data_IF_315478879909
#
_entry.id   IF_315478879909
#
_cell.length_a   1.000
_cell.length_b   1.000
_cell.length_c   1.000
_cell.angle_alpha   90.00
_cell.angle_beta   90.00
_cell.angle_gamma   90.00
#
_symmetry.space_group_name_H-M   'P 1'
#
loop_
_entity.id
_entity.type
_entity.pdbx_description
1 polymer ?
#
# COMPACT_ATOMS: atom_id res chain seq x y z
N UNK A 1 -9.31 5.30 21.73
CA UNK A 1 -8.87 3.98 20.75
C UNK A 1 -7.38 3.73 20.39
N UNK A 2 -7.17 2.43 19.93
CA UNK A 2 -5.60 2.44 19.71
C UNK A 2 -5.60 1.83 17.76
N UNK A 3 -5.52 2.13 16.61
CA UNK A 3 -4.86 1.75 15.28
C UNK A 3 -3.67 1.45 15.60
N UNK A 4 -3.47 0.44 14.48
CA UNK A 4 -2.05 0.22 13.87
C UNK A 4 -1.60 0.32 12.39
N UNK A 5 -0.76 1.23 12.05
CA UNK A 5 0.08 1.45 10.77
C UNK A 5 0.75 0.50 10.32
N UNK A 6 0.81 0.02 9.35
CA UNK A 6 2.04 -0.77 8.32
C UNK A 6 2.58 0.26 7.94
N UNK A 7 3.87 0.11 7.83
CA UNK A 7 4.87 1.04 6.87
C UNK A 7 6.06 0.38 6.22
N UNK A 8 6.48 0.99 5.68
CA UNK A 8 7.55 -0.20 5.09
C UNK A 8 8.51 0.32 6.03
N UNK A 9 9.09 -0.63 6.85
CA UNK A 9 10.47 -1.06 7.74
C UNK A 9 11.66 0.37 7.97
N UNK A 10 11.85 1.28 8.57
CA UNK A 10 12.75 2.05 8.49
C UNK A 10 11.98 3.63 8.26
N UNK A 11 10.54 3.76 8.00
CA UNK A 11 10.21 4.89 7.27
C UNK A 11 8.50 4.75 9.47
N UNK A 12 8.92 4.53 10.20
CA UNK A 12 8.60 4.34 11.20
C UNK A 12 8.27 5.87 11.53
N UNK A 13 9.31 6.47 11.68
CA UNK A 13 8.71 7.90 12.42
C UNK A 13 7.92 9.15 11.09
N UNK A 14 8.90 8.89 9.45
CA UNK A 14 7.52 8.88 8.75
C UNK A 14 6.04 9.27 8.72
N UNK A 15 6.02 7.84 9.02
CA UNK A 15 4.68 7.31 8.99
C UNK A 15 3.80 8.06 10.41
N UNK A 16 4.47 7.86 11.62
CA UNK A 16 4.57 9.20 12.63
C UNK A 16 3.99 10.04 12.80
N UNK A 17 4.78 10.50 12.16
CA UNK A 17 4.50 12.23 11.69
C UNK A 17 3.49 12.50 10.84
N UNK A 18 3.09 11.62 9.90
CA UNK A 18 1.80 11.29 8.90
C UNK A 18 0.82 11.04 9.76
N UNK A 19 0.45 10.17 10.36
CA UNK A 19 -0.32 9.53 11.95
C UNK A 19 -0.75 10.55 12.63
N UNK A 20 0.20 11.20 13.26
CA UNK A 20 -0.55 12.61 13.85
C UNK A 20 -0.93 13.77 13.12
N UNK A 21 -0.89 13.66 12.09
CA UNK A 21 -1.11 15.26 11.28
C UNK A 21 -3.45 14.74 11.02
N UNK A 22 -2.76 13.16 10.10
CA UNK A 22 -4.00 12.75 9.41
C UNK A 22 -5.17 12.83 10.78
N UNK A 23 -5.00 12.29 11.68
CA UNK A 23 -5.82 11.75 12.87
C UNK A 23 -6.34 13.27 13.44
N UNK A 24 -5.19 13.94 13.40
CA UNK A 24 -5.41 15.59 14.28
C UNK A 24 -6.57 16.62 13.54
N UNK A 25 -5.97 15.81 12.46
CA UNK A 25 -7.30 16.87 11.17
C UNK A 25 -8.66 16.09 11.00
N UNK A 26 -9.09 14.57 11.26
CA UNK A 26 -10.39 14.12 11.89
C UNK A 26 -10.89 14.48 12.82
N UNK A 27 -9.96 15.40 13.97
CA UNK A 27 -10.89 15.74 15.31
C UNK A 27 -9.93 14.58 16.41
N UNK A 28 -8.92 13.63 15.98
CA UNK A 28 -8.66 12.91 16.79
C UNK A 28 -7.53 13.89 17.85
N UNK A 29 -7.33 13.54 19.33
CA UNK A 29 -6.42 13.59 20.00
C UNK A 29 -5.61 12.67 20.73
N UNK A 30 -4.04 12.39 20.78
CA UNK A 30 -3.85 10.90 20.40
C UNK A 30 -2.05 11.25 20.04
N UNK A 31 -1.50 10.01 20.72
CA UNK A 31 -0.13 9.84 20.20
C UNK A 31 0.15 9.09 19.78
N UNK A 32 1.49 8.45 18.93
CA UNK A 32 1.78 7.61 18.44
C UNK A 32 2.77 6.63 19.07
N UNK A 33 3.13 5.71 18.77
CA UNK A 33 3.88 4.85 19.66
C UNK A 33 4.62 3.62 18.37
N UNK A 34 6.26 3.61 18.29
CA UNK A 34 6.79 3.15 17.54
C UNK A 34 6.85 1.33 18.27
N UNK A 35 6.44 0.69 17.40
CA UNK A 35 6.43 -0.75 18.06
C UNK A 35 8.35 -1.89 16.90
N UNK A 36 9.39 -1.43 17.44
CA UNK A 36 10.61 -1.30 17.23
C UNK A 36 10.84 -1.37 15.60
N UNK A 37 11.69 -1.79 15.20
CA UNK A 37 11.94 -1.15 13.43
C UNK A 37 11.45 -2.88 12.50
N UNK A 38 10.20 -2.74 12.84
CA UNK A 38 9.51 -3.59 12.10
C UNK A 38 8.00 -3.18 11.23
N UNK A 39 8.16 -2.01 10.78
CA UNK A 39 7.01 -0.98 10.40
C UNK A 39 6.05 -0.96 10.10
N UNK A 40 5.87 -1.10 11.85
CA UNK A 40 4.29 -1.16 12.59
C UNK A 40 4.26 0.36 13.51
N UNK A 41 3.91 0.58 13.62
CA UNK A 41 3.12 2.03 14.13
C UNK A 41 1.53 1.79 14.81
N UNK A 42 1.40 2.51 16.03
CA UNK A 42 0.76 2.44 16.77
C UNK A 42 0.23 4.06 16.82
N UNK A 43 -1.21 4.31 16.88
CA UNK A 43 -1.50 5.92 16.89
C UNK A 43 -2.85 5.62 18.41
N UNK A 44 -2.53 5.91 19.34
CA UNK A 44 -3.71 5.52 20.35
C UNK A 44 -4.12 6.92 20.88
N UNK A 45 -5.48 7.28 20.66
CA UNK A 45 -6.30 8.22 19.98
C UNK A 45 -7.46 8.09 20.70
N UNK A 46 -7.98 9.64 21.28
CA UNK A 46 -9.69 9.82 21.51
C UNK A 46 -10.24 10.65 20.56
N UNK A 47 -11.28 10.90 20.49
CA UNK A 47 -12.42 11.77 19.40
C UNK A 47 -12.37 13.10 20.38
N UNK A 48 -12.51 14.18 19.82
CA UNK A 48 -11.91 15.53 21.02
C UNK A 48 -13.53 15.74 21.46
N UNK A 49 -14.27 15.33 20.72
CA UNK A 49 -16.04 15.36 22.00
C UNK A 49 -16.13 13.70 21.62
N UNK A 50 -15.77 13.28 23.24
CA UNK A 50 -16.06 12.24 23.81
C UNK A 50 -17.16 11.71 24.46
N UNK A 51 -18.28 12.88 24.01
CA UNK A 51 -19.64 12.49 23.77
C UNK A 51 -20.23 11.87 22.89
N UNK A 52 -19.86 12.51 21.79
CA UNK A 52 -20.03 11.73 20.78
C UNK A 52 -19.12 11.16 19.90
N UNK A 53 -18.85 9.88 20.43
CA UNK A 53 -17.16 9.71 19.51
C UNK A 53 -17.71 8.67 17.78
N UNK A 54 -19.04 8.79 17.86
CA UNK A 54 -19.42 8.58 16.63
C UNK A 54 -19.46 9.52 15.35
N UNK A 55 -19.15 10.54 15.51
CA UNK A 55 -18.47 11.11 14.50
C UNK A 55 -17.89 11.60 14.12
N UNK A 56 -16.69 11.27 15.06
CA UNK A 56 -15.22 11.43 14.82
C UNK A 56 -14.87 10.15 13.31
N UNK A 57 -14.56 10.83 12.12
CA UNK A 57 -14.41 10.07 11.06
C UNK A 57 -12.67 9.12 11.44
N UNK A 58 -12.85 8.47 11.02
CA UNK A 58 -11.65 7.88 11.00
C UNK A 58 -10.57 7.76 9.25
N UNK A 59 -9.40 7.76 9.68
CA UNK A 59 -9.12 8.45 8.38
C UNK A 59 -9.05 6.90 7.49
N UNK A 60 -8.66 7.20 6.42
CA UNK A 60 -8.55 5.95 5.23
C UNK A 60 -7.19 5.72 4.81
N UNK A 61 -6.42 4.70 4.85
CA UNK A 61 -5.53 4.51 4.28
C UNK A 61 -4.74 4.85 2.97
N UNK A 62 -5.46 5.10 1.81
CA UNK A 62 -5.62 6.00 1.04
C UNK A 62 -5.07 7.23 1.12
N UNK A 63 -5.31 7.86 2.10
CA UNK A 63 -4.74 9.68 2.31
C UNK A 63 -3.44 9.48 3.48
N UNK A 64 -3.06 8.37 3.59
CA UNK A 64 -1.68 8.50 3.34
C UNK A 64 -0.53 7.92 2.81
N UNK A 65 0.48 8.43 2.70
CA UNK A 65 1.72 8.59 2.10
C UNK A 65 2.71 7.04 2.63
N UNK A 66 2.89 6.66 3.74
CA UNK A 66 3.91 5.93 4.63
C UNK A 66 2.74 4.79 4.85
N UNK A 67 2.02 5.18 4.87
CA UNK A 67 1.10 3.98 5.66
C UNK A 67 0.21 2.86 4.50
N UNK A 68 0.78 1.47 4.88
CA UNK A 68 0.34 0.69 3.77
C UNK A 68 -1.01 0.06 3.84
N UNK A 69 -1.33 -0.19 5.21
CA UNK A 69 -2.89 -0.81 5.57
C UNK A 69 -2.83 0.16 7.33
N UNK A 70 -4.04 0.00 7.60
CA UNK A 70 -4.82 0.31 8.91
C UNK A 70 -5.42 -0.73 9.76
N UNK A 71 -5.24 -1.20 10.91
CA UNK A 71 -6.17 -1.56 11.68
C UNK A 71 -6.70 -0.95 12.91
N UNK A 72 -8.01 -0.96 12.92
CA UNK A 72 -8.77 -0.37 13.69
C UNK A 72 -9.01 -0.98 14.87
N UNK A 73 -9.38 -0.45 16.51
CA UNK A 73 -9.69 -1.21 17.47
C UNK A 73 -8.66 -2.68 17.86
N UNK A 74 -7.01 -2.13 17.54
CA UNK A 74 -5.96 -2.65 17.57
C UNK A 74 -5.23 -2.86 18.61
N UNK A 75 -4.40 -3.75 19.14
CA UNK A 75 -3.51 -3.87 20.52
C UNK A 75 -2.04 -4.53 20.21
N UNK A 76 -1.49 -4.35 20.86
CA UNK A 76 -0.13 -5.11 19.99
C UNK A 76 -0.08 -5.92 21.52
N UNK A 77 -0.13 -7.15 21.68
CA UNK A 77 -0.11 -8.26 22.86
C UNK A 77 1.45 -8.94 22.75
N UNK A 78 2.17 -8.64 24.10
CA UNK A 78 3.31 -9.70 23.86
C UNK A 78 3.47 -10.43 24.82
N UNK A 79 4.45 -11.27 24.75
CA UNK A 79 4.91 -12.21 26.13
C UNK A 79 4.05 -13.40 25.40
N UNK A 80 3.51 -13.73 24.27
CA UNK A 80 2.72 -14.81 23.90
C UNK A 80 3.38 -16.32 24.45
N UNK A 81 2.27 -16.85 25.22
CA UNK A 81 3.19 -18.45 25.14
C UNK A 81 3.26 -19.43 24.36
N UNK A 82 3.67 -19.93 24.82
CA UNK A 82 4.42 -20.90 23.03
C UNK A 82 3.06 -21.87 23.13
N UNK A 83 2.42 -22.48 24.30
CA UNK A 83 1.55 -23.02 24.34
C UNK A 83 0.12 -22.52 23.94
N UNK A 84 -0.04 -21.64 24.30
CA UNK A 84 -1.86 -21.14 24.22
C UNK A 84 -1.74 -19.54 23.49
N UNK A 85 -0.63 -19.11 22.62
CA UNK A 85 -1.17 -18.11 21.71
C UNK A 85 -2.15 -17.57 21.18
N UNK A 86 -3.14 -18.61 20.95
CA UNK A 86 -4.29 -18.39 20.02
C UNK A 86 -5.20 -17.39 20.79
N UNK A 87 -5.95 -18.91 21.83
CA UNK A 87 -6.54 -17.89 23.27
C UNK A 87 -5.94 -16.70 23.74
N UNK A 88 -5.06 -16.22 24.20
CA UNK A 88 -4.88 -14.52 23.80
C UNK A 88 -4.62 -13.71 23.46
N UNK A 89 -4.50 -14.03 22.04
CA UNK A 89 -4.86 -13.02 20.71
C UNK A 89 -6.31 -12.82 20.74
N UNK A 90 -7.00 -14.03 20.78
CA UNK A 90 -8.27 -13.91 21.05
C UNK A 90 -9.17 -13.08 22.23
N UNK A 91 -8.45 -13.18 23.06
CA UNK A 91 -9.08 -12.84 24.71
C UNK A 91 -8.49 -11.03 24.44
N UNK A 92 -7.45 -10.82 23.98
CA UNK A 92 -7.17 -9.44 23.17
C UNK A 92 -8.10 -8.64 22.61
N UNK A 93 -8.48 -9.37 21.76
CA UNK A 93 -9.57 -9.16 20.41
C UNK A 93 -10.73 -8.63 21.04
N UNK A 94 -11.30 -10.11 22.21
CA UNK A 94 -12.59 -9.51 22.70
C UNK A 94 -12.38 -8.30 23.77
N UNK A 95 -11.29 -7.92 24.15
CA UNK A 95 -10.79 -6.42 25.08
C UNK A 95 -11.02 -5.15 24.06
N UNK A 96 -10.90 -5.45 22.66
CA UNK A 96 -10.83 -3.97 22.10
C UNK A 96 -11.92 -4.12 21.34
N UNK A 97 -12.50 -4.98 20.72
CA UNK A 97 -13.91 -4.90 20.38
C UNK A 97 -15.18 -5.40 21.23
N UNK A 98 -16.17 -5.12 20.14
CA UNK A 98 -17.60 -5.25 20.70
C UNK A 98 -18.33 -6.68 19.51
N UNK A 99 -17.85 -6.43 17.98
CA UNK A 99 -18.09 -6.72 17.09
C UNK A 99 -17.34 -8.31 17.07
N UNK A 100 -18.52 -9.19 16.37
CA UNK A 100 -18.78 -10.64 17.04
C UNK A 100 -18.21 -11.40 15.64
N UNK A 101 -19.24 -10.66 14.55
CA UNK A 101 -18.48 -11.14 13.14
C UNK A 101 -17.63 -10.51 12.31
N UNK A 102 -16.99 -11.39 11.40
CA UNK A 102 -15.91 -10.87 10.66
C UNK A 102 -16.23 -11.70 8.88
N UNK A 103 -15.25 -11.08 8.29
CA UNK A 103 -15.37 -12.04 6.81
C UNK A 103 -14.08 -12.12 6.34
N UNK A 104 -12.83 -12.24 7.07
CA UNK A 104 -11.79 -13.13 7.06
C UNK A 104 -10.74 -12.94 8.18
N UNK A 105 -10.14 -13.84 8.32
CA UNK A 105 -9.48 -14.18 9.46
C UNK A 105 -7.83 -13.66 8.74
N UNK A 106 -6.80 -12.75 8.77
CA UNK A 106 -5.52 -12.43 8.15
C UNK A 106 -4.57 -12.95 9.36
N UNK A 107 -3.57 -13.80 8.94
CA UNK A 107 -2.38 -13.89 9.34
C UNK A 107 -0.72 -13.27 8.59
N UNK A 108 -0.45 -12.17 9.29
CA UNK A 108 0.68 -11.98 8.61
C UNK A 108 1.55 -11.36 9.23
N UNK A 109 2.43 -10.93 8.44
CA UNK A 109 3.87 -10.39 9.45
C UNK A 109 4.47 -9.36 8.72
N UNK A 110 5.43 -8.70 9.29
CA UNK A 110 6.20 -7.42 8.71
C UNK A 110 6.94 -7.90 7.56
N UNK A 111 7.04 -6.79 6.24
CA UNK A 111 7.86 -7.11 5.24
C UNK A 111 9.87 -6.58 5.36
N UNK A 112 9.88 -7.57 6.57
CA UNK A 112 10.72 -7.99 6.67
C UNK A 112 12.29 -8.94 6.79
N UNK A 113 13.25 -9.05 6.79
CA UNK A 113 13.61 -10.82 6.55
C UNK A 113 13.22 -11.40 7.58
N UNK A 114 13.40 -11.27 8.66
CA UNK A 114 12.55 -11.64 10.20
C UNK A 114 11.03 -11.76 9.97
N UNK A 115 10.57 -11.63 9.67
CA UNK A 115 9.20 -11.43 9.05
C UNK A 115 8.70 -12.47 8.49
N UNK A 116 9.24 -12.84 7.33
CA UNK A 116 9.36 -13.36 6.39
C UNK A 116 9.81 -15.05 6.76
N UNK A 117 10.61 -14.88 8.23
CA UNK A 117 10.99 -16.52 8.88
C UNK A 117 9.56 -16.98 9.53
N UNK A 118 8.07 -16.19 9.40
CA UNK A 118 6.98 -16.35 10.03
C UNK A 118 6.23 -16.53 9.16
N UNK A 119 6.12 -17.18 7.96
CA UNK A 119 5.16 -17.23 7.02
C UNK A 119 4.84 -18.37 6.98
N UNK A 120 5.81 -19.93 7.28
CA UNK A 120 5.52 -20.88 7.63
C UNK A 120 4.67 -20.98 8.98
N UNK A 121 4.99 -20.70 9.44
CA UNK A 121 4.29 -20.48 11.02
C UNK A 121 2.59 -19.96 10.72
N UNK A 122 2.68 -18.84 10.40
CA UNK A 122 1.19 -17.75 10.47
C UNK A 122 0.49 -19.19 9.56
N UNK A 123 0.89 -19.69 8.11
CA UNK A 123 0.17 -20.37 7.26
C UNK A 123 -1.06 -21.73 8.37
N UNK A 124 0.65 -22.24 9.36
CA UNK A 124 0.33 -23.42 10.17
C UNK A 124 -0.62 -23.01 11.07
N UNK A 125 -0.77 -22.02 12.35
CA UNK A 125 -1.28 -21.03 12.85
C UNK A 125 -2.78 -20.78 12.36
N UNK A 126 -3.19 -20.61 11.43
CA UNK A 126 -4.09 -20.15 11.17
C UNK A 126 -5.40 -21.20 11.58
N UNK A 127 -5.65 -22.21 11.65
CA UNK A 127 -6.89 -23.23 12.10
C UNK A 127 -6.66 -23.02 13.22
N UNK A 128 -5.67 -22.76 14.05
CA UNK A 128 -5.75 -22.95 15.43
C UNK A 128 -6.55 -21.82 16.01
N UNK A 129 -5.86 -20.38 14.89
CA UNK A 129 -6.43 -19.20 15.39
C UNK A 129 -7.90 -18.95 14.98
N UNK A 130 -8.52 -19.60 13.88
CA UNK A 130 -9.72 -19.76 13.70
C UNK A 130 -10.54 -20.64 14.80
N UNK A 131 -10.07 -21.52 15.24
CA UNK A 131 -11.20 -22.15 16.45
C UNK A 131 -10.74 -21.23 17.41
N UNK A 132 -10.06 -20.63 18.04
CA UNK A 132 -9.66 -19.77 19.28
C UNK A 132 -10.72 -18.41 18.75
N UNK A 133 -10.61 -18.08 17.85
CA UNK A 133 -11.62 -17.29 17.79
C UNK A 133 -13.47 -17.31 17.85
N UNK A 134 -13.77 -18.29 17.18
CA UNK A 134 -14.41 -19.34 17.41
C UNK A 134 -15.08 -19.67 18.67
N UNK A 135 -14.34 -20.42 19.97
CA UNK A 135 -14.75 -20.21 21.49
C UNK A 135 -15.00 -19.20 21.90
N UNK A 136 -14.18 -18.05 21.60
CA UNK A 136 -14.59 -16.92 22.14
C UNK A 136 -15.95 -15.99 21.48
N UNK A 137 -16.45 -17.01 20.65
CA UNK A 137 -17.66 -16.25 19.88
C UNK A 137 -17.67 -15.51 19.40
N UNK A 138 -16.34 -15.40 18.49
CA UNK A 138 -16.69 -14.87 16.79
C UNK A 138 -17.21 -15.95 16.08
N UNK A 139 -17.82 -15.35 14.81
CA UNK A 139 -18.16 -15.74 14.03
C UNK A 139 -17.75 -15.39 12.93
N UNK A 140 -16.93 -16.08 12.00
CA UNK A 140 -16.69 -16.25 10.63
C UNK A 140 -17.86 -16.27 9.55
N UNK A 141 -18.09 -14.95 8.74
CA UNK A 141 -19.39 -14.54 7.90
C UNK A 141 -18.87 -13.70 6.32
N UNK A 142 -18.20 -15.20 5.65
CA UNK A 142 -17.89 -14.63 4.38
C UNK A 142 -18.71 -13.82 3.58
N UNK A 143 -19.89 -14.17 3.78
CA UNK A 143 -20.98 -13.37 2.98
C UNK A 143 -21.60 -11.96 3.00
N UNK A 144 -20.96 -11.46 4.63
CA UNK A 144 -21.18 -10.12 4.76
C UNK A 144 -20.00 -9.43 4.69
N UNK A 145 -19.76 -8.50 3.32
CA UNK A 145 -19.25 -7.52 3.40
C UNK A 145 -19.03 -6.12 3.97
N UNK A 146 -20.27 -5.88 4.59
CA UNK A 146 -19.72 -5.31 5.65
C UNK A 146 -19.26 -5.48 6.68
N UNK A 147 -19.09 -6.44 7.40
CA UNK A 147 -18.11 -7.31 8.28
C UNK A 147 -16.38 -6.85 8.51
N UNK A 148 -16.11 -6.41 9.34
CA UNK A 148 -14.16 -6.43 9.63
C UNK A 148 -14.00 -7.38 9.02
N UNK A 149 -12.63 -7.56 8.71
CA UNK A 149 -11.80 -8.24 8.87
C UNK A 149 -11.26 -8.64 10.19
N UNK A 150 -10.34 -9.64 10.54
CA UNK A 150 -9.83 -9.63 11.62
C UNK A 150 -8.18 -9.91 11.48
N UNK A 151 -7.36 -9.57 11.91
CA UNK A 151 -5.84 -9.46 11.77
C UNK A 151 -5.12 -9.21 12.66
N UNK A 152 -4.45 -10.60 12.25
CA UNK A 152 -3.25 -10.77 13.39
C UNK A 152 -1.87 -10.74 12.61
N UNK A 153 -0.95 -9.86 13.43
CA UNK A 153 0.18 -9.24 12.53
C UNK A 153 1.64 -9.95 13.59
N UNK A 154 1.83 -10.69 13.04
CA UNK A 154 3.15 -11.25 14.32
C UNK A 154 4.43 -10.93 13.91
N UNK A 155 5.32 -9.86 15.03
CA UNK A 155 6.31 -9.48 14.93
C UNK A 155 7.47 -10.15 14.94
N UNK A 156 7.04 -11.24 16.06
CA UNK A 156 7.74 -12.64 16.59
C UNK A 156 6.63 -13.26 16.75
N UNK A 157 7.73 -15.11 17.34
CA UNK A 157 6.52 -15.65 17.98
C UNK A 157 6.49 -15.27 19.47
N UNK A 158 6.40 -14.02 20.34
CA UNK A 158 6.37 -13.60 21.80
C UNK A 158 5.46 -12.58 20.99
N UNK A 159 5.63 -11.99 20.18
CA UNK A 159 5.18 -10.58 20.44
C UNK A 159 4.12 -10.39 18.56
N UNK A 160 2.75 -9.89 18.82
CA UNK A 160 1.91 -9.64 17.49
C UNK A 160 0.80 -8.75 17.70
N UNK A 161 0.75 -7.89 16.97
CA UNK A 161 -0.51 -7.09 16.55
C UNK A 161 -1.92 -7.24 16.18
N UNK A 162 -2.99 -7.10 16.84
CA UNK A 162 -4.26 -8.03 16.78
C UNK A 162 -5.48 -6.89 16.75
N UNK A 163 -5.98 -6.68 15.46
CA UNK A 163 -7.26 -5.59 14.98
C UNK A 163 -7.96 -6.15 14.24
N UNK A 164 -8.88 -4.76 13.55
CA UNK A 164 -10.04 -5.10 13.19
C UNK A 164 -9.69 -4.43 11.65
N UNK A 165 -9.98 -4.73 9.91
CA UNK A 165 -10.11 -3.50 8.88
C UNK A 165 -10.90 -3.49 8.31
N UNK A 166 -11.54 -2.88 7.41
CA UNK A 166 -12.53 -2.53 7.04
C UNK A 166 -12.62 -1.95 5.60
N UNK A 167 -13.48 -2.44 4.72
CA UNK A 167 -12.76 -2.54 3.62
C UNK A 167 -12.49 -1.12 2.91
N UNK A 168 -13.06 -0.08 3.22
CA UNK A 168 -13.55 0.99 2.26
C UNK A 168 -12.21 2.05 3.17
N UNK A 169 -11.66 1.81 4.53
CA UNK A 169 -10.79 2.55 4.77
C UNK A 169 -9.43 1.71 5.43
N UNK A 170 -9.21 0.67 5.33
CA UNK A 170 -7.80 -0.61 4.42
C UNK A 170 -7.28 -0.83 3.14
N UNK A 171 -6.51 -0.89 3.08
CA UNK A 171 -5.92 -1.79 2.24
C UNK A 171 -6.58 -3.00 1.48
N UNK A 172 -7.11 -3.07 0.42
CA UNK A 172 -7.46 -4.78 -0.05
C UNK A 172 -6.37 -5.70 -0.10
N UNK A 173 -5.24 -4.95 -0.38
CA UNK A 173 -3.80 -6.11 -0.68
C UNK A 173 -3.26 -6.83 1.33
N UNK A 174 -3.02 -7.47 1.58
CA UNK A 174 -2.90 -8.27 2.60
C UNK A 174 -1.44 -7.60 3.03
N UNK A 175 -1.19 -7.45 4.53
CA UNK A 175 -0.10 -6.25 4.92
C UNK A 175 0.33 -4.68 3.79
N UNK A 176 -0.94 -4.69 2.89
CA UNK A 176 -0.90 -3.37 1.73
C UNK A 176 0.03 -3.86 1.01
N UNK A 177 0.30 -4.60 0.49
CA UNK A 177 1.65 -5.58 -0.46
C UNK A 177 0.97 -5.85 -1.77
N UNK A 178 0.49 -5.01 -2.99
CA UNK A 178 0.14 -6.06 -3.92
C UNK A 178 1.52 -6.99 -4.41
N UNK A 179 0.90 -8.19 -4.33
CA UNK A 179 1.80 -9.53 -5.36
C UNK A 179 1.98 -9.41 -6.42
N UNK A 180 2.81 -8.81 -7.24
CA UNK A 180 3.23 -8.67 -8.73
C UNK A 180 4.49 -9.23 -8.46
N UNK A 181 4.37 -9.90 -9.90
CA UNK A 181 5.63 -10.93 -10.27
C UNK A 181 6.47 -9.99 -11.46
N UNK A 182 7.91 -10.24 -11.48
CA UNK A 182 8.51 -9.68 -12.43
C UNK A 182 8.55 -10.41 -13.53
N UNK A 183 8.24 -9.91 -14.87
CA UNK A 183 7.94 -10.33 -15.48
C UNK A 183 9.61 -10.91 -16.63
N UNK A 184 9.61 -11.89 -17.13
CA UNK A 184 11.25 -12.37 -17.47
C UNK A 184 11.92 -11.42 -18.84
N UNK A 185 10.75 -10.85 -19.51
CA UNK A 185 11.34 -10.45 -20.26
C UNK A 185 11.36 -8.78 -20.17
N UNK A 186 10.98 -8.26 -19.49
CA UNK A 186 11.38 -6.66 -18.73
C UNK A 186 12.34 -6.70 -18.80
N UNK A 187 13.06 -5.67 -19.29
CA UNK A 187 14.13 -4.85 -18.93
C UNK A 187 14.76 -4.32 -17.40
N UNK A 188 14.19 -4.14 -16.69
CA UNK A 188 13.98 -3.68 -15.64
C UNK A 188 12.94 -3.85 -14.60
N UNK A 189 13.58 -4.10 -13.25
CA UNK A 189 12.32 -4.00 -11.78
C UNK A 189 11.91 -3.41 -11.70
N UNK A 190 12.12 -1.91 -11.82
CA UNK A 190 11.53 -0.91 -11.81
C UNK A 190 9.90 -0.96 -12.45
N UNK A 191 9.85 -2.01 -13.13
CA UNK A 191 8.77 -2.15 -14.32
C UNK A 191 7.24 -2.31 -13.11
N UNK A 192 7.49 -2.93 -11.83
CA UNK A 192 6.69 -3.36 -10.92
C UNK A 192 6.29 -2.26 -10.49
N UNK A 193 6.98 -1.15 -10.23
CA UNK A 193 6.95 0.25 -9.48
C UNK A 193 5.45 0.93 -10.26
N UNK A 194 5.38 0.78 -11.63
CA UNK A 194 4.08 1.68 -12.46
C UNK A 194 3.24 0.76 -12.53
N UNK A 195 2.90 -0.95 -12.34
CA UNK A 195 2.44 -1.90 -12.49
C UNK A 195 1.97 -1.70 -11.07
N UNK A 196 2.37 -1.69 -9.86
CA UNK A 196 1.84 -1.30 -8.58
C UNK A 196 1.27 0.42 -8.59
N UNK A 197 1.85 1.14 -9.05
CA UNK A 197 1.42 2.73 -9.29
C UNK A 197 0.05 2.58 -10.34
N UNK A 198 -0.04 1.94 -11.10
CA UNK A 198 -1.82 1.85 -11.81
C UNK A 198 -3.15 0.64 -10.87
N UNK A 199 -2.51 0.29 -9.71
CA UNK A 199 -3.32 -0.87 -9.16
C UNK A 199 -3.88 0.25 -8.10
N UNK A 200 -3.15 1.05 -7.59
CA UNK A 200 -2.86 1.35 -6.22
C UNK A 200 -2.98 2.74 -5.48
N UNK A 201 -3.01 3.61 -7.26
CA UNK A 201 -3.30 5.26 -7.18
C UNK A 201 -4.08 5.51 -7.59
N UNK A 202 -4.80 4.77 -8.44
CA UNK A 202 -6.23 5.27 -9.37
C UNK A 202 -7.27 4.13 -9.38
N UNK A 203 -8.75 4.48 -8.91
CA UNK A 203 -9.71 3.61 -8.84
C UNK A 203 -9.92 2.69 -9.83
N UNK A 204 -11.30 1.81 -9.77
CA UNK A 204 -11.23 0.79 -10.64
C UNK A 204 -11.75 1.71 -11.63
N UNK A 205 -12.69 2.47 -12.17
CA UNK A 205 -12.77 3.29 -13.14
C UNK A 205 -11.68 4.16 -13.70
N UNK A 206 -10.91 4.88 -12.93
CA UNK A 206 -9.91 5.81 -13.22
C UNK A 206 -8.73 4.75 -13.97
N UNK A 207 -8.58 4.07 -13.72
CA UNK A 207 -7.90 2.55 -14.32
C UNK A 207 -8.40 2.27 -15.37
N UNK A 208 -9.46 1.81 -15.49
CA UNK A 208 -10.45 1.54 -16.78
C UNK A 208 -10.01 2.86 -17.60
N UNK A 209 -10.67 3.72 -17.30
CA UNK A 209 -10.93 4.79 -18.34
C UNK A 209 -9.03 5.39 -18.89
N UNK A 210 -8.07 5.13 -18.01
CA UNK A 210 -6.87 5.26 -18.40
C UNK A 210 -6.06 3.97 -19.13
N UNK A 211 -6.55 3.09 -19.12
CA UNK A 211 -5.39 1.74 -19.53
C UNK A 211 -6.27 1.31 -20.38
N UNK A 212 -7.62 1.29 -20.76
CA UNK A 212 -8.78 1.06 -21.73
C UNK A 212 -8.45 1.44 -23.30
N UNK A 213 -7.75 0.58 -24.33
CA UNK A 213 -7.30 0.81 -25.69
C UNK A 213 -6.39 1.50 -25.80
N UNK A 214 -5.67 1.63 -25.23
CA UNK A 214 -4.17 1.95 -24.83
C UNK A 214 -3.86 3.60 -25.64
N UNK A 215 -2.64 4.30 -25.92
CA UNK A 215 -2.43 5.88 -26.18
C UNK A 215 -1.74 6.07 -26.48
N UNK A 216 -1.43 7.28 -26.09
CA UNK A 216 0.60 7.57 -26.21
C UNK A 216 0.62 8.25 -25.31
N UNK A 217 2.24 7.67 -24.78
CA UNK A 217 2.74 7.84 -23.55
C UNK A 217 3.97 8.46 -23.54
N UNK A 218 4.31 9.47 -22.83
CA UNK A 218 5.64 9.55 -22.91
C UNK A 218 6.54 9.24 -21.24
N UNK A 219 7.36 8.18 -21.45
CA UNK A 219 8.60 8.20 -20.66
C UNK A 219 9.97 8.74 -20.56
N UNK A 220 9.87 9.53 -19.59
CA UNK A 220 11.15 10.09 -18.70
C UNK A 220 11.99 10.02 -18.06
N UNK A 221 13.48 9.78 -18.60
CA UNK A 221 14.52 8.80 -18.31
C UNK A 221 14.10 7.69 -18.05
N UNK A 222 13.80 7.28 -19.59
CA UNK A 222 12.72 6.10 -19.56
C UNK A 222 14.26 4.75 -19.61
N UNK A 223 15.47 4.93 -20.14
CA UNK A 223 16.33 4.21 -20.01
C UNK A 223 16.32 3.13 -19.05
N UNK A 224 16.56 1.53 -18.79
CA UNK A 224 16.54 0.55 -20.26
C UNK A 224 15.09 0.30 -20.39
N UNK A 225 14.19 0.90 -20.16
CA UNK A 225 12.51 0.71 -20.62
C UNK A 225 11.99 -0.04 -19.49
N UNK A 226 12.26 0.03 -18.34
CA UNK A 226 11.08 -0.64 -17.24
C UNK A 226 9.91 -0.03 -17.39
N UNK A 227 9.90 1.33 -17.08
CA UNK A 227 8.43 1.65 -16.70
C UNK A 227 7.44 1.72 -18.51
N UNK A 228 8.65 2.16 -19.53
CA UNK A 228 7.83 1.83 -21.22
C UNK A 228 7.36 0.64 -21.56
N UNK A 229 8.32 -0.52 -20.30
CA UNK A 229 7.54 -2.33 -20.69
C UNK A 229 6.01 -1.90 -20.09
N UNK A 230 5.49 -1.64 -18.86
CA UNK A 230 4.50 -1.33 -18.48
C UNK A 230 3.25 -0.89 -19.64
N UNK A 231 4.15 0.35 -20.03
CA UNK A 231 2.98 1.17 -21.13
C UNK A 231 3.08 0.10 -22.18
N UNK A 232 3.29 -0.25 -22.85
CA UNK A 232 3.69 -0.90 -24.29
C UNK A 232 2.37 -2.26 -23.99
N UNK A 233 2.78 -2.84 -22.70
CA UNK A 233 1.75 -3.90 -21.79
C UNK A 233 0.28 -3.22 -21.98
N UNK A 234 -0.14 -2.30 -21.62
CA UNK A 234 -0.98 -1.76 -21.71
C UNK A 234 -1.49 -0.74 -23.28
N UNK A 235 -0.90 -1.15 -24.41
CA UNK A 235 -1.27 -1.11 -25.77
C UNK A 235 -0.99 0.63 -25.79
N UNK A 236 0.26 1.16 -25.09
CA UNK A 236 0.66 2.49 -25.64
C UNK A 236 1.67 2.62 -26.58
N UNK A 237 1.43 3.71 -27.62
CA UNK A 237 2.89 4.05 -28.40
C UNK A 237 3.08 5.07 -27.49
N UNK A 238 4.72 4.43 -27.14
CA UNK A 238 5.67 5.02 -26.22
C UNK A 238 6.42 6.23 -26.75
N UNK A 239 6.71 7.45 -26.39
CA UNK A 239 8.33 8.44 -26.80
C UNK A 239 8.68 7.89 -25.06
N UNK A 240 10.35 7.51 -25.33
CA UNK A 240 10.69 6.82 -24.52
C UNK A 240 12.21 8.30 -24.99
N UNK A 241 12.30 9.25 -23.53
CA UNK A 241 13.42 10.12 -23.31
C UNK A 241 14.33 9.69 -22.63
N UNK A 242 15.91 9.41 -23.28
CA UNK A 242 16.98 9.06 -22.51
C UNK A 242 18.48 8.88 -23.40
N UNK A 243 19.17 9.70 -22.85
CA UNK A 243 20.47 9.73 -23.28
C UNK A 243 20.81 7.94 -23.21
N UNK A 244 20.65 7.22 -22.42
CA UNK A 244 20.92 5.73 -22.68
C UNK A 244 20.07 4.83 -23.13
N UNK A 245 20.79 3.88 -23.72
CA UNK A 245 20.12 3.03 -24.77
C UNK A 245 18.37 2.21 -24.02
N UNK A 246 17.35 2.25 -25.19
CA UNK A 246 16.61 1.32 -24.22
C UNK A 246 16.85 -0.21 -24.49
N UNK A 247 16.20 -1.09 -24.60
CA UNK A 247 15.68 -2.52 -24.33
C UNK A 247 15.70 -2.54 -25.87
N UNK A 248 16.24 -3.71 -26.97
CA UNK A 248 16.04 -4.18 -27.82
C UNK A 248 14.71 -4.67 -28.23
N UNK A 249 14.74 -5.67 -27.02
CA UNK A 249 13.40 -6.29 -27.33
C UNK A 249 12.18 -5.57 -27.24
N UNK A 250 12.25 -4.43 -26.48
CA UNK A 250 11.52 -3.25 -26.16
C UNK A 250 11.00 -2.30 -27.91
N UNK A 251 12.02 -2.12 -28.44
CA UNK A 251 12.09 -1.49 -29.61
C UNK A 251 11.88 -2.41 -30.96
N UNK A 252 12.02 -3.70 -30.92
CA UNK A 252 11.26 -4.71 -31.69
C UNK A 252 10.15 -4.56 -31.76
N UNK A 253 9.34 -4.10 -30.88
CA UNK A 253 7.50 -3.68 -30.78
C UNK A 253 7.27 -2.92 -31.96
N UNK A 254 8.29 -2.21 -32.40
CA UNK A 254 7.80 -1.01 -33.35
C UNK A 254 6.77 -0.26 -32.40
N UNK A 255 6.87 0.10 -31.31
CA UNK A 255 5.31 0.62 -30.55
C UNK A 255 6.52 1.97 -29.66
N UNK A 256 7.74 1.76 -30.05
CA UNK A 256 8.64 2.97 -28.69
C UNK A 256 9.22 3.85 -30.29
N UNK A 257 9.27 5.20 -29.41
CA UNK A 257 10.19 6.42 -30.17
C UNK A 257 11.02 6.44 -29.32
N UNK A 258 12.28 6.04 -29.72
CA UNK A 258 13.12 6.28 -28.66
C UNK A 258 14.11 7.79 -28.78
N UNK A 259 14.05 8.99 -28.15
CA UNK A 259 14.87 10.10 -28.32
C UNK A 259 16.24 10.42 -27.45
N UNK A 260 17.09 10.70 -27.69
CA UNK A 260 18.51 10.54 -27.42
C UNK A 260 17.96 12.10 -26.71
N UNK A 261 17.67 12.92 -26.12
CA UNK A 261 17.29 14.16 -25.94
C UNK A 261 17.24 13.95 -24.00
N UNK A 262 17.76 15.18 -23.52
CA UNK A 262 17.51 15.94 -22.15
C UNK A 262 15.55 16.26 -21.74
N UNK A 263 15.83 14.88 -21.07
CA UNK A 263 14.29 15.15 -20.24
C UNK A 263 13.79 16.09 -19.84
N UNK A 264 14.71 16.97 -19.49
CA UNK A 264 14.17 18.18 -18.82
C UNK A 264 13.65 19.14 -19.65
N UNK A 265 14.23 19.09 -21.00
CA UNK A 265 13.98 20.06 -22.01
C UNK A 265 13.06 19.79 -23.21
N UNK A 266 12.90 18.43 -23.16
CA UNK A 266 11.88 17.56 -23.98
C UNK A 266 10.29 18.28 -24.02
N UNK A 267 10.00 18.26 -25.16
CA UNK A 267 8.53 18.87 -25.03
C UNK A 267 8.16 18.18 -25.99
N UNK A 268 6.78 17.49 -25.77
CA UNK A 268 6.00 16.60 -26.99
C UNK A 268 5.38 17.52 -28.08
N UNK A 269 5.34 16.99 -29.40
CA UNK A 269 4.79 18.19 -30.45
C UNK A 269 3.13 17.93 -30.36
N UNK A 270 2.75 17.30 -29.97
CA UNK A 270 1.15 17.18 -29.47
C UNK A 270 0.77 16.89 -27.97
N UNK A 271 -0.15 16.87 -27.29
CA UNK A 271 -0.23 16.62 -25.81
C UNK A 271 0.04 14.97 -26.30
N UNK A 272 0.09 14.17 -25.01
CA UNK A 272 -0.31 12.89 -24.85
C UNK A 272 -1.35 11.99 -23.64
N UNK A 273 -1.19 11.18 -23.62
CA UNK A 273 -2.26 10.78 -22.91
C UNK A 273 -1.60 10.64 -21.68
N UNK A 274 -0.49 9.53 -21.62
CA UNK A 274 -0.41 9.33 -20.02
C UNK A 274 1.51 10.09 -20.25
N UNK A 275 2.26 10.65 -18.90
CA UNK A 275 3.37 11.34 -18.87
C UNK A 275 4.01 9.91 -17.44
N UNK A 276 5.14 9.83 -17.57
CA UNK A 276 6.02 8.93 -16.46
C UNK A 276 7.24 9.30 -16.52
N UNK A 277 7.75 9.29 -15.33
CA UNK A 277 9.37 10.07 -14.90
C UNK A 277 9.78 9.31 -13.49
N UNK A 278 10.40 8.07 -13.93
CA UNK A 278 11.44 7.68 -12.44
C UNK A 278 12.93 8.01 -12.62
N UNK A 279 12.83 9.50 -12.71
CA UNK A 279 14.56 10.25 -12.99
C UNK A 279 15.02 9.70 -11.40
N UNK A 280 16.08 9.72 -11.12
CA UNK A 280 17.08 9.96 -10.10
C UNK A 280 17.44 11.06 -10.31
N UNK A 281 16.83 11.86 -9.61
CA UNK A 281 17.22 13.72 -9.40
C UNK A 281 16.64 14.26 -8.42
N UNK A 282 16.63 15.28 -7.78
CA UNK A 282 16.38 15.95 -6.58
C UNK A 282 14.43 16.60 -7.03
N UNK A 283 13.95 15.82 -5.74
CA UNK A 283 12.72 15.96 -5.75
C UNK A 283 12.11 17.02 -7.02
N UNK A 284 12.33 18.17 -5.80
CA UNK A 284 11.84 19.47 -6.65
C UNK A 284 12.10 19.46 -8.01
N UNK A 285 13.05 19.43 -8.70
CA UNK A 285 13.28 19.59 -9.89
C UNK A 285 12.54 18.49 -10.59
N UNK A 286 11.71 17.19 -10.67
CA UNK A 286 10.48 16.68 -10.84
C UNK A 286 9.27 17.01 -10.62
N UNK A 287 9.15 17.79 -9.63
CA UNK A 287 7.81 18.38 -9.09
C UNK A 287 7.58 19.36 -10.28
N UNK A 288 8.41 20.23 -10.44
CA UNK A 288 8.91 21.35 -11.19
C UNK A 288 8.40 21.27 -12.78
N UNK A 289 8.98 20.23 -13.10
CA UNK A 289 8.99 19.34 -14.31
C UNK A 289 7.53 18.65 -14.56
N UNK A 290 7.07 17.94 -13.95
CA UNK A 290 5.59 17.37 -13.85
C UNK A 290 4.63 18.40 -13.89
N UNK A 291 5.07 19.44 -12.85
CA UNK A 291 3.69 20.36 -12.45
C UNK A 291 3.87 21.08 -13.79
N UNK A 292 4.86 21.29 -14.86
CA UNK A 292 4.82 22.11 -15.82
C UNK A 292 4.27 21.58 -17.15
N UNK A 293 4.13 20.20 -16.91
CA UNK A 293 3.22 19.43 -18.25
C UNK A 293 2.30 19.57 -18.01
N UNK A 294 1.73 19.03 -16.81
CA UNK A 294 0.27 19.46 -17.00
C UNK A 294 -0.17 20.85 -16.84
N UNK A 295 0.61 22.30 -16.40
CA UNK A 295 0.11 23.21 -16.81
C UNK A 295 -0.04 23.77 -17.97
N UNK A 296 1.24 23.08 -19.03
CA UNK A 296 0.94 23.47 -20.49
C UNK A 296 -0.04 22.24 -21.07
N UNK A 297 -0.91 21.93 -20.73
CA UNK A 297 -1.72 20.77 -21.14
C UNK A 297 -1.28 19.86 -22.26
N UNK A 298 0.33 19.58 -21.58
CA UNK A 298 1.38 18.21 -22.22
C UNK A 298 0.59 16.87 -21.94
N UNK A 299 -0.06 16.66 -20.94
CA UNK A 299 -0.61 15.58 -21.01
C UNK A 299 -1.87 15.10 -20.34
N UNK A 300 -2.21 14.67 -20.33
CA UNK A 300 -3.83 14.60 -19.52
C UNK A 300 -3.74 13.77 -18.28
N UNK A 301 -2.76 12.40 -18.41
CA UNK A 301 -2.19 11.68 -16.85
C UNK A 301 -0.81 11.82 -16.47
#
# INVERSE_FOLDING_TARGET
MRFVLYCRPGFEKDCVAEAHDQFASLGWDGYPEIHGEHGLVSYIGTPFDPENPRTAEVPKVKDFIFARHILEQATIVKDLPAADRASKLAEALLKTTKFRRFRELVLEFPDTTEGRTLANFCKKFHPAMGNALKRNGFTLDRGDHSAPAVHICFMSYETAAVGLSWKKRSSEWRSGIPRLKFPDDAPSRSTLKLEEAFITLLTEDERKDLLNGGGTAVDLGASPGGWTYQLLNNSFFVTAIDNGKMAESLMNTGMVDHKSEDAFKYKPKAPVDLLVCDMVEKPQRVIELVASWFKNKQCSW
#
